data_IF_282883570230
#
_entry.id   IF_282883570230
#
_cell.length_a   1.000
_cell.length_b   1.000
_cell.length_c   1.000
_cell.angle_alpha   90.00
_cell.angle_beta   90.00
_cell.angle_gamma   90.00
#
_symmetry.space_group_name_H-M   'P 1'
#
loop_
_entity.id
_entity.type
_entity.pdbx_description
1 polymer ?
#
# COMPACT_ATOMS: atom_id res chain seq x y z
N UNK A 1 -3.81 -8.39 -34.50
CA UNK A 1 -3.01 -9.55 -34.80
C UNK A 1 -2.03 -10.42 -34.29
N UNK A 2 -2.34 -10.82 -33.06
CA UNK A 2 -1.59 -12.16 -32.19
C UNK A 2 -2.08 -13.12 -32.64
N UNK A 3 -3.61 -13.06 -33.11
CA UNK A 3 -4.16 -14.52 -33.93
C UNK A 3 -3.13 -15.60 -34.31
N UNK A 4 -2.24 -15.16 -35.37
CA UNK A 4 -1.34 -15.74 -36.35
C UNK A 4 -0.07 -16.40 -35.44
N UNK A 5 0.02 -16.19 -34.51
CA UNK A 5 0.98 -17.04 -33.27
C UNK A 5 0.91 -18.32 -32.65
N UNK A 6 -0.72 -18.53 -32.40
CA UNK A 6 -1.15 -19.91 -31.76
C UNK A 6 -1.31 -19.17 -30.14
N UNK A 7 -0.91 -18.27 -29.89
CA UNK A 7 -1.20 -18.09 -28.11
C UNK A 7 -2.55 -17.79 -28.01
N UNK A 8 -3.39 -18.71 -27.95
CA UNK A 8 -4.80 -18.45 -27.54
C UNK A 8 -4.84 -18.89 -26.04
N UNK A 9 -3.52 -18.59 -25.55
CA UNK A 9 -3.38 -18.72 -23.75
C UNK A 9 -3.38 -17.27 -23.22
N UNK A 10 -3.18 -16.31 -24.12
CA UNK A 10 -2.73 -14.72 -23.41
C UNK A 10 -4.70 -14.12 -23.84
N UNK A 11 -5.54 -14.62 -24.46
CA UNK A 11 -6.81 -13.77 -24.64
C UNK A 11 -7.51 -14.40 -22.84
N UNK A 12 -7.06 -13.88 -21.99
CA UNK A 12 -7.64 -13.68 -20.66
C UNK A 12 -7.67 -12.29 -20.72
N UNK A 13 -8.88 -12.08 -20.85
CA UNK A 13 -9.63 -10.60 -21.15
C UNK A 13 -9.45 -10.20 -19.52
N UNK A 14 -8.59 -10.16 -18.51
CA UNK A 14 -8.39 -9.98 -17.19
C UNK A 14 -9.38 -8.66 -16.93
N UNK A 15 -9.52 -7.62 -17.65
CA UNK A 15 -10.42 -6.36 -16.84
C UNK A 15 -11.97 -6.40 -17.54
N UNK A 16 -12.26 -7.92 -18.02
CA UNK A 16 -13.62 -8.36 -18.69
C UNK A 16 -14.21 -8.98 -17.85
N UNK A 17 -13.53 -9.68 -17.32
CA UNK A 17 -13.79 -11.03 -16.74
C UNK A 17 -14.34 -10.18 -15.12
N UNK A 18 -14.76 -10.76 -14.74
CA UNK A 18 -15.45 -10.44 -13.85
C UNK A 18 -14.59 -11.00 -11.90
N UNK A 19 -14.27 -12.03 -11.91
CA UNK A 19 -13.78 -12.70 -11.04
C UNK A 19 -11.95 -12.72 -11.12
N UNK A 20 -11.53 -12.07 -12.68
CA UNK A 20 -10.15 -11.94 -13.27
C UNK A 20 -9.85 -10.01 -12.33
N UNK A 21 -11.13 -9.36 -13.03
CA UNK A 21 -11.02 -8.00 -13.25
C UNK A 21 -10.02 -7.72 -11.82
N UNK A 22 -10.89 -8.17 -10.40
CA UNK A 22 -10.17 -7.70 -8.81
C UNK A 22 -8.54 -7.98 -8.75
N UNK A 23 -8.05 -9.59 -9.68
CA UNK A 23 -6.77 -9.88 -9.75
C UNK A 23 -6.08 -8.63 -10.40
N UNK A 24 -6.56 -8.50 -11.44
CA UNK A 24 -5.62 -7.58 -12.54
C UNK A 24 -5.08 -6.19 -12.10
N UNK A 25 -6.25 -5.52 -11.04
CA UNK A 25 -6.39 -4.38 -10.50
C UNK A 25 -5.09 -4.91 -9.23
N UNK A 26 -5.51 -5.69 -8.06
CA UNK A 26 -4.67 -6.18 -7.18
C UNK A 26 -2.94 -6.12 -7.45
N UNK A 27 -2.73 -6.98 -8.51
CA UNK A 27 -1.49 -7.03 -9.25
C UNK A 27 -0.46 -5.49 -9.76
N UNK A 28 -1.73 -4.49 -10.56
CA UNK A 28 -1.78 -2.99 -10.81
C UNK A 28 -1.33 -2.32 -9.28
N UNK A 29 -2.14 -2.85 -8.07
CA UNK A 29 -1.77 -1.85 -7.10
C UNK A 29 -0.49 -2.32 -6.43
N UNK A 30 -0.21 -3.47 -6.60
CA UNK A 30 1.25 -4.07 -6.02
C UNK A 30 2.03 -3.24 -6.23
N UNK A 31 2.36 -3.33 -8.04
CA UNK A 31 3.49 -2.82 -8.79
C UNK A 31 3.49 -1.58 -8.59
N UNK A 32 2.41 -0.62 -8.56
CA UNK A 32 2.80 0.86 -7.79
C UNK A 32 3.36 0.73 -6.56
N UNK A 33 2.56 0.50 -5.56
CA UNK A 33 3.04 0.57 -4.57
C UNK A 33 4.65 0.21 -4.12
N UNK A 34 4.97 -0.91 -4.90
CA UNK A 34 6.12 -1.84 -4.45
C UNK A 34 7.33 -0.79 -4.74
N UNK A 35 7.34 0.25 -5.68
CA UNK A 35 8.30 1.45 -5.70
C UNK A 35 8.32 2.72 -4.53
N UNK A 36 6.76 2.36 -3.84
CA UNK A 36 6.70 3.47 -2.85
C UNK A 36 7.90 2.88 -2.10
N UNK A 37 7.19 1.99 -1.22
CA UNK A 37 7.96 1.18 -0.58
C UNK A 37 9.56 0.82 -0.20
N UNK A 38 9.94 0.64 -1.60
CA UNK A 38 11.37 0.39 -1.98
C UNK A 38 11.95 1.74 -1.54
N UNK A 39 11.63 2.97 -2.51
CA UNK A 39 11.89 4.13 -1.89
C UNK A 39 12.27 4.41 -0.20
N UNK A 40 11.18 4.22 0.45
CA UNK A 40 11.17 4.26 1.85
C UNK A 40 12.10 3.11 2.78
N UNK A 41 12.20 1.98 2.07
CA UNK A 41 13.05 1.04 2.99
C UNK A 41 14.53 1.54 2.56
N UNK A 42 14.78 2.02 1.35
CA UNK A 42 15.93 2.44 1.08
C UNK A 42 16.56 3.20 1.93
N UNK A 43 15.54 4.74 2.20
CA UNK A 43 15.72 5.44 2.53
C UNK A 43 15.99 5.55 4.53
N UNK A 44 15.46 4.19 4.78
CA UNK A 44 15.77 3.43 6.09
C UNK A 44 16.39 2.96 6.42
N UNK A 45 17.45 2.64 5.48
CA UNK A 45 18.71 1.30 5.11
C UNK A 45 19.69 2.35 5.24
N UNK A 46 19.65 3.52 4.47
CA UNK A 46 21.01 4.79 4.18
C UNK A 46 20.67 5.69 5.79
N UNK A 47 19.95 5.66 6.15
CA UNK A 47 20.03 6.41 7.56
C UNK A 47 20.53 5.43 8.62
N UNK A 48 21.06 4.33 8.54
CA UNK A 48 22.43 3.71 9.13
C UNK A 48 23.32 3.80 9.55
N UNK A 49 24.02 4.16 10.42
CA UNK A 49 25.46 4.70 10.52
C UNK A 49 26.46 3.63 10.05
N UNK A 50 27.12 3.75 9.30
CA UNK A 50 28.58 3.49 8.67
C UNK A 50 28.87 2.47 9.80
N UNK A 51 29.35 3.07 10.46
CA UNK A 51 30.30 2.03 11.86
C UNK A 51 29.71 1.02 12.53
N UNK A 52 28.14 0.54 12.27
CA UNK A 52 27.17 -0.40 12.56
C UNK A 52 28.01 -1.27 11.48
N UNK A 53 27.67 -0.78 10.05
CA UNK A 53 28.36 -2.40 9.21
C UNK A 53 29.54 -2.47 9.31
N UNK A 54 30.68 -1.72 9.38
CA UNK A 54 31.65 -1.84 9.92
C UNK A 54 31.83 -2.65 11.14
N UNK A 55 31.29 -3.00 12.31
CA UNK A 55 31.44 -3.67 13.71
C UNK A 55 30.60 -5.15 12.95
N UNK A 56 29.76 -5.28 12.46
CA UNK A 56 29.23 -6.38 11.38
C UNK A 56 29.85 -7.07 10.85
N UNK A 57 31.21 -6.34 10.36
CA UNK A 57 31.90 -7.25 9.08
C UNK A 57 33.03 -7.65 9.83
N UNK A 58 33.54 -7.02 11.49
CA UNK A 58 34.62 -7.65 11.74
C UNK A 58 34.32 -8.69 12.42
N UNK A 59 32.92 -8.81 13.23
CA UNK A 59 32.26 -9.69 13.58
C UNK A 59 32.43 -10.92 12.68
N UNK A 60 32.52 -10.97 11.87
CA UNK A 60 32.47 -11.72 11.19
C UNK A 60 30.90 -13.27 10.22
N UNK A 61 29.98 -11.90 11.04
CA UNK A 61 28.68 -12.99 11.10
C UNK A 61 28.11 -12.92 9.58
N UNK A 62 27.79 -13.81 9.08
CA UNK A 62 27.49 -13.91 7.70
C UNK A 62 26.16 -12.78 7.57
N UNK A 63 26.00 -12.32 6.52
CA UNK A 63 24.94 -11.35 6.22
C UNK A 63 23.83 -11.15 6.00
N UNK A 64 23.27 -12.51 6.14
CA UNK A 64 21.82 -12.36 6.39
C UNK A 64 21.28 -12.53 7.78
N UNK A 65 22.63 -12.81 8.35
CA UNK A 65 22.05 -12.73 10.20
C UNK A 65 21.95 -11.14 10.73
N UNK A 66 22.93 -10.70 10.10
CA UNK A 66 23.33 -9.30 10.16
C UNK A 66 21.80 -8.49 9.52
N UNK A 67 21.02 -8.84 8.69
CA UNK A 67 20.04 -8.47 8.14
C UNK A 67 18.65 -8.41 8.79
N UNK A 68 18.57 -9.57 9.14
CA UNK A 68 17.28 -10.52 9.95
C UNK A 68 17.16 -9.67 11.49
N UNK A 69 18.72 -10.00 11.83
CA UNK A 69 18.23 -9.74 13.96
C UNK A 69 19.32 -8.30 14.07
N UNK A 70 19.78 -7.27 13.29
CA UNK A 70 20.38 -5.72 13.72
C UNK A 70 19.63 -5.10 13.16
N UNK A 71 19.65 -5.08 11.37
CA UNK A 71 19.03 -4.03 10.24
C UNK A 71 17.80 -4.47 11.03
N UNK A 72 17.04 -5.14 10.75
CA UNK A 72 15.31 -5.43 10.04
C UNK A 72 14.82 -4.55 11.50
N UNK A 73 15.78 -4.97 12.74
CA UNK A 73 14.97 -3.97 13.78
C UNK A 73 15.23 -2.38 13.80
N UNK A 74 16.75 -2.91 13.66
CA UNK A 74 16.62 -0.92 13.50
C UNK A 74 15.95 0.01 12.51
N UNK A 75 15.45 -0.55 11.31
CA UNK A 75 14.17 0.14 10.51
C UNK A 75 13.39 -0.49 10.67
N UNK A 76 12.58 -1.20 11.76
CA UNK A 76 11.27 -1.30 12.46
C UNK A 76 10.12 -0.04 11.96
N UNK A 77 10.68 0.90 12.24
CA UNK A 77 10.07 1.92 12.62
C UNK A 77 9.42 2.65 10.78
N UNK A 78 10.43 2.09 10.08
CA UNK A 78 10.50 2.67 8.51
C UNK A 78 9.24 1.64 8.16
N UNK A 79 9.54 0.47 8.28
CA UNK A 79 8.66 -0.79 7.99
C UNK A 79 6.85 -0.52 8.08
N UNK A 80 6.67 -0.03 9.93
CA UNK A 80 5.55 -0.01 10.55
C UNK A 80 4.77 1.16 9.33
N UNK A 81 5.87 2.41 9.49
CA UNK A 81 5.24 3.70 8.76
C UNK A 81 4.82 3.33 7.28
N UNK A 82 5.46 2.29 6.49
CA UNK A 82 5.25 1.92 4.91
C UNK A 82 4.18 1.19 5.34
N UNK A 83 3.66 0.36 6.25
CA UNK A 83 2.58 -0.48 6.14
C UNK A 83 1.32 0.17 6.23
N UNK A 84 1.27 1.32 7.29
CA UNK A 84 0.39 2.08 7.51
C UNK A 84 0.28 3.27 6.61
N UNK A 85 0.64 3.48 5.94
CA UNK A 85 0.77 4.41 4.78
C UNK A 85 -0.09 3.72 3.53
N UNK A 86 0.66 2.56 3.04
CA UNK A 86 -0.26 1.46 2.26
C UNK A 86 -1.52 1.40 2.76
N UNK A 87 -2.10 0.91 3.99
CA UNK A 87 -3.28 0.86 4.54
C UNK A 87 -4.22 1.85 3.99
N UNK A 88 -3.64 2.98 4.50
CA UNK A 88 -4.77 4.19 4.05
C UNK A 88 -4.62 4.52 3.36
N UNK A 89 -3.81 4.61 2.08
CA UNK A 89 -3.97 4.68 0.50
C UNK A 89 -4.84 3.65 0.36
N UNK A 90 -4.94 2.56 0.66
CA UNK A 90 -5.82 1.62 -0.23
C UNK A 90 -7.39 1.99 -0.19
N UNK A 91 -7.39 2.53 1.46
CA UNK A 91 -8.93 3.06 1.51
C UNK A 91 -9.21 4.16 0.03
N UNK A 92 -8.59 4.95 -0.55
CA UNK A 92 -8.70 6.02 -0.89
C UNK A 92 -8.53 5.95 -2.70
N UNK A 93 -7.94 4.61 -3.04
CA UNK A 93 -7.49 4.28 -4.33
C UNK A 93 -8.58 4.41 -5.18
N UNK A 94 -9.12 5.55 -5.91
CA UNK A 94 -9.72 5.58 -7.11
C UNK A 94 -9.16 5.63 -8.19
N UNK A 95 -8.03 6.22 -8.60
CA UNK A 95 -7.21 6.47 -9.66
C UNK A 95 -7.14 5.43 -11.14
N UNK A 96 -6.21 4.57 -10.34
CA UNK A 96 -6.10 3.30 -10.40
C UNK A 96 -6.72 2.48 -11.48
N UNK A 97 -8.55 2.36 -10.64
CA UNK A 97 -9.80 1.64 -10.45
C UNK A 97 -10.31 2.16 -11.60
N UNK A 98 -10.22 3.68 -11.70
CA UNK A 98 -10.94 4.35 -12.62
C UNK A 98 -10.07 4.30 -13.87
N UNK A 99 -8.47 4.34 -14.24
CA UNK A 99 -7.67 3.94 -15.66
C UNK A 99 -8.35 2.66 -15.83
N UNK A 100 -8.03 1.38 -14.85
CA UNK A 100 -8.02 -0.05 -15.09
C UNK A 100 -9.80 -0.35 -16.06
N UNK A 101 -10.68 -0.18 -15.22
CA UNK A 101 -11.63 -0.97 -15.17
C UNK A 101 -13.31 -0.11 -14.87
N UNK A 102 -12.81 1.22 -14.54
CA UNK A 102 -13.90 2.26 -14.47
C UNK A 102 -15.07 2.07 -13.36
N UNK A 103 -14.48 0.87 -12.15
CA UNK A 103 -15.31 -0.18 -10.96
C UNK A 103 -16.20 -1.55 -11.83
N UNK A 104 -15.74 -1.88 -13.16
CA UNK A 104 -16.53 -2.94 -13.87
C UNK A 104 -15.50 -4.14 -13.72
N UNK A 105 -15.89 -5.21 -14.37
CA UNK A 105 -17.54 -5.45 -15.05
C UNK A 105 -18.14 -5.05 -13.77
N UNK A 106 -19.53 -4.81 -13.99
CA UNK A 106 -20.68 -4.27 -12.81
C UNK A 106 -20.39 -3.47 -11.90
N UNK A 107 -19.92 -4.28 -10.84
CA UNK A 107 -19.91 -3.56 -9.42
C UNK A 107 -18.44 -4.10 -8.65
N UNK A 108 -17.26 -5.10 -9.79
CA UNK A 108 -16.93 -5.80 -8.87
C UNK A 108 -15.36 -5.03 -8.27
N UNK A 109 -15.12 -4.39 -9.03
CA UNK A 109 -13.89 -3.48 -8.47
C UNK A 109 -14.53 -1.94 -7.67
N UNK A 110 -15.28 -1.58 -7.65
CA UNK A 110 -15.94 -0.11 -7.06
C UNK A 110 -15.57 -0.34 -5.85
N UNK A 111 -14.80 1.30 -5.60
CA UNK A 111 -14.11 1.04 -4.07
C UNK A 111 -14.94 2.57 -3.19
N UNK A 112 -14.91 2.45 -2.09
CA UNK A 112 -15.69 3.46 -1.30
C UNK A 112 -15.16 4.79 -2.49
N UNK A 113 -14.05 5.00 -2.59
CA UNK A 113 -13.59 6.67 -2.98
C UNK A 113 -14.10 6.76 -4.12
N UNK A 114 -14.30 5.19 -5.32
CA UNK A 114 -15.23 5.75 -6.69
C UNK A 114 -16.47 5.76 -6.52
N UNK A 115 -16.90 5.36 -5.21
CA UNK A 115 -18.77 5.31 -4.43
C UNK A 115 -19.04 6.85 -4.34
N UNK A 116 -17.98 7.73 -3.94
CA UNK A 116 -17.93 8.52 -3.53
C UNK A 116 -18.51 9.51 -4.51
N UNK A 117 -17.17 9.60 -5.45
CA UNK A 117 -16.99 10.40 -6.37
C UNK A 117 -18.08 10.09 -7.53
N UNK A 118 -18.72 9.39 -7.86
CA UNK A 118 -20.07 8.87 -8.89
C UNK A 118 -21.05 9.91 -8.25
N UNK A 119 -21.65 9.37 -6.54
CA UNK A 119 -22.09 9.94 -5.99
C UNK A 119 -22.48 11.93 -5.89
N UNK A 120 -21.06 12.22 -6.22
CA UNK A 120 -20.90 13.67 -5.86
C UNK A 120 -21.10 14.02 -7.26
N UNK A 121 -20.25 13.83 -8.40
CA UNK A 121 -20.29 14.27 -9.61
C UNK A 121 -21.41 13.99 -10.49
N UNK A 122 -21.73 12.78 -10.43
CA UNK A 122 -22.52 11.69 -11.51
C UNK A 122 -24.41 11.67 -11.28
N UNK A 123 -24.22 11.27 -10.06
CA UNK A 123 -25.49 11.39 -9.42
C UNK A 123 -26.46 12.88 -8.99
N UNK A 124 -24.97 13.83 -8.67
CA UNK A 124 -25.31 15.08 -8.11
C UNK A 124 -26.10 14.35 -6.48
N UNK A 125 -26.21 13.23 -5.58
CA UNK A 125 -26.75 12.93 -4.35
C UNK A 125 -25.75 13.51 -3.54
N UNK A 126 -25.68 14.76 -2.85
CA UNK A 126 -24.57 14.99 -1.95
C UNK A 126 -24.75 14.17 -0.92
N UNK A 127 -25.69 14.04 -0.43
CA UNK A 127 -26.22 13.45 0.84
C UNK A 127 -25.40 12.05 1.01
N UNK A 128 -25.53 11.26 0.19
CA UNK A 128 -24.90 10.08 -0.28
C UNK A 128 -23.13 10.05 0.04
N UNK A 129 -22.71 10.86 -0.94
CA UNK A 129 -21.43 11.63 -1.12
C UNK A 129 -20.94 11.62 0.08
N UNK A 130 -21.33 12.41 1.20
CA UNK A 130 -20.93 13.04 1.96
C UNK A 130 -20.81 11.64 3.48
N UNK A 131 -21.50 11.44 3.34
CA UNK A 131 -21.98 10.48 4.53
C UNK A 131 -20.77 9.17 3.91
N UNK A 132 -20.71 8.62 2.28
CA UNK A 132 -19.60 7.69 2.31
C UNK A 132 -18.16 8.18 2.71
N UNK A 133 -18.03 9.76 2.57
CA UNK A 133 -16.99 10.33 3.10
C UNK A 133 -16.37 10.21 4.24
N UNK A 134 -18.14 10.56 5.23
CA UNK A 134 -17.53 10.65 6.51
C UNK A 134 -17.16 9.05 6.78
N UNK A 135 -17.70 7.71 6.62
CA UNK A 135 -16.98 6.68 6.91
C UNK A 135 -16.17 6.17 6.52
N UNK A 136 -15.12 6.52 5.17
CA UNK A 136 -13.83 6.82 4.86
C UNK A 136 -12.97 7.38 5.53
N UNK A 137 -13.28 8.69 6.46
CA UNK A 137 -12.60 9.35 7.03
C UNK A 137 -12.90 8.52 8.35
N UNK A 138 -13.31 8.12 8.80
CA UNK A 138 -13.50 7.53 10.26
C UNK A 138 -12.17 5.92 10.18
N UNK A 139 -12.77 5.08 8.65
CA UNK A 139 -11.96 4.31 9.04
C UNK A 139 -10.40 4.44 8.42
N UNK A 140 -10.28 5.63 7.89
CA UNK A 140 -8.82 5.95 7.70
C UNK A 140 -8.01 6.18 9.08
N UNK A 141 -9.09 6.58 10.37
CA UNK A 141 -8.81 7.70 11.90
C UNK A 141 -8.97 6.07 12.38
N UNK A 142 -9.54 4.67 12.53
CA UNK A 142 -9.36 3.70 12.69
C UNK A 142 -7.83 2.83 12.73
N UNK A 143 -7.73 2.82 11.37
CA UNK A 143 -6.06 2.55 10.96
C UNK A 143 -5.05 3.40 11.52
N UNK A 144 -4.86 4.31 11.63
CA UNK A 144 -3.76 5.56 11.94
C UNK A 144 -3.86 5.83 13.57
N UNK A 145 -5.09 5.82 14.37
CA UNK A 145 -5.12 6.00 15.62
C UNK A 145 -4.73 4.94 16.07
N UNK A 146 -4.00 3.81 16.25
CA UNK A 146 -3.52 2.60 17.36
C UNK A 146 -2.04 2.97 16.63
N UNK A 147 -1.54 2.85 15.26
CA UNK A 147 -0.51 3.16 15.04
C UNK A 147 0.19 4.71 15.66
N UNK A 148 -0.49 5.68 15.66
CA UNK A 148 0.22 7.39 16.20
C UNK A 148 0.09 6.77 17.53
N UNK A 149 -1.14 5.92 18.90
CA UNK A 149 -0.50 5.45 19.70
C UNK A 149 0.54 4.67 19.90
N UNK A 150 0.62 4.26 19.05
CA UNK A 150 2.25 3.40 19.32
C UNK A 150 3.48 4.13 19.39
N UNK A 151 3.19 4.90 18.09
CA UNK A 151 4.67 6.04 18.17
C UNK A 151 4.69 7.06 19.31
N UNK A 152 3.77 7.52 19.90
CA UNK A 152 3.78 8.22 20.65
C UNK A 152 3.87 7.54 22.30
N UNK A 153 3.63 6.68 22.61
CA UNK A 153 3.97 5.63 23.80
C UNK A 153 5.47 5.24 23.47
N UNK A 154 6.13 4.30 22.53
CA UNK A 154 7.45 4.02 22.55
C UNK A 154 8.13 5.55 22.53
N UNK A 155 8.29 6.57 21.45
CA UNK A 155 9.02 7.44 21.27
C UNK A 155 9.17 8.29 23.13
N UNK A 156 7.82 8.41 23.83
CA UNK A 156 8.28 9.11 25.20
C UNK A 156 8.98 8.22 25.89
N UNK A 157 9.03 6.63 25.91
CA UNK A 157 9.52 5.65 26.62
C UNK A 157 11.50 5.71 26.30
N UNK A 158 11.54 5.99 25.20
CA UNK A 158 13.19 6.25 24.53
C UNK A 158 13.47 7.58 24.88
N UNK A 159 12.95 8.73 25.30
CA UNK A 159 13.28 10.36 25.93
C UNK A 159 13.21 10.47 27.06
N UNK A 160 13.20 9.03 28.16
CA UNK A 160 13.01 8.90 29.88
C UNK A 160 14.39 8.03 29.85
N UNK A 161 14.94 7.57 29.31
CA UNK A 161 16.19 6.62 29.65
C UNK A 161 17.23 7.90 29.12
#
# INVERSE_FOLDING_TARGET
>A
SMHLWGFTWFELDWLVNRDLAIYAVCIAAVWQGAGFVMVLMLAGLRGIDEDIWKSLSIEGIPKWKSYIFVILPMIRPMVITSLVLIAAGVVKVYDLILALTSGGPGYSTTTPAMYVMENFFSRANLGQAFAASIIMFISVVCILAPWAYYEFYFRNKEAKV
#
